data_IF_521503237838
#
_entry.id   IF_521503237838
#
_cell.length_a   1.000
_cell.length_b   1.000
_cell.length_c   1.000
_cell.angle_alpha   90.00
_cell.angle_beta   90.00
_cell.angle_gamma   90.00
#
_symmetry.space_group_name_H-M   'P 1'
#
loop_
_entity.id
_entity.type
_entity.pdbx_description
1 polymer ?
#
# COMPACT_ATOMS: atom_id res chain seq x y z
N UNK A 1 -75.36 -26.03 42.62
CA UNK A 1 -75.73 -25.69 40.46
C UNK A 1 -75.19 -24.10 40.57
N UNK A 2 -74.48 -24.23 38.72
CA UNK A 2 -73.72 -22.94 38.60
C UNK A 2 -72.50 -23.01 39.62
N UNK A 3 -71.40 -22.86 38.85
CA UNK A 3 -70.36 -23.04 37.48
C UNK A 3 -70.33 -20.85 37.25
N UNK A 4 -69.33 -20.60 36.88
CA UNK A 4 -68.97 -19.23 36.00
C UNK A 4 -68.30 -18.30 36.38
N UNK A 5 -66.99 -17.98 35.57
CA UNK A 5 -65.96 -18.77 35.74
C UNK A 5 -64.50 -17.10 36.35
N UNK A 6 -63.43 -18.37 36.31
CA UNK A 6 -62.04 -17.68 36.10
C UNK A 6 -62.01 -17.04 35.14
N UNK A 7 -61.35 -15.16 34.77
CA UNK A 7 -60.61 -14.87 34.29
C UNK A 7 -60.60 -13.62 34.42
N UNK A 8 -59.98 -13.18 35.77
CA UNK A 8 -59.89 -11.40 35.78
C UNK A 8 -58.54 -11.44 36.71
N UNK A 9 -57.18 -12.34 36.36
CA UNK A 9 -56.04 -11.49 37.62
C UNK A 9 -54.64 -11.88 36.95
N UNK A 10 -54.35 -11.61 35.72
CA UNK A 10 -53.24 -12.14 35.16
C UNK A 10 -52.47 -10.80 34.57
N UNK A 11 -53.17 -9.49 34.22
CA UNK A 11 -52.77 -8.78 33.08
C UNK A 11 -52.39 -7.56 34.31
N UNK A 12 -51.69 -7.37 35.53
CA UNK A 12 -51.35 -6.41 36.33
C UNK A 12 -50.54 -6.68 37.27
N UNK A 13 -49.51 -7.30 36.47
CA UNK A 13 -48.08 -7.56 37.14
C UNK A 13 -46.73 -7.78 35.82
N UNK A 14 -47.07 -7.00 34.94
CA UNK A 14 -45.94 -7.14 33.85
C UNK A 14 -45.89 -5.45 33.40
N UNK A 15 -46.41 -4.69 33.90
CA UNK A 15 -45.84 -3.01 33.58
C UNK A 15 -45.03 -2.56 34.67
N UNK A 16 -45.11 -3.24 35.54
CA UNK A 16 -44.19 -2.91 37.37
C UNK A 16 -42.23 -2.86 36.47
N UNK A 17 -41.67 -3.40 35.49
CA UNK A 17 -40.59 -3.41 35.07
C UNK A 17 -39.78 -2.89 34.08
N UNK A 18 -40.11 -1.55 33.89
CA UNK A 18 -39.98 -0.70 33.17
C UNK A 18 -39.49 1.46 33.34
N UNK A 19 -38.54 1.00 34.77
CA UNK A 19 -38.33 2.56 35.58
C UNK A 19 -37.04 1.86 36.28
N UNK A 20 -36.10 1.94 35.41
CA UNK A 20 -34.97 2.17 36.23
C UNK A 20 -33.96 2.32 35.05
N UNK A 21 -34.12 3.81 34.98
CA UNK A 21 -33.23 4.75 34.46
C UNK A 21 -31.38 4.59 34.50
N UNK A 22 -31.31 3.58 33.66
CA UNK A 22 -29.65 3.53 33.59
C UNK A 22 -29.08 4.85 33.06
N UNK A 23 -27.89 5.69 32.87
CA UNK A 23 -27.41 6.72 32.54
C UNK A 23 -27.44 6.50 31.04
N UNK A 24 -27.85 7.19 30.16
CA UNK A 24 -27.41 7.26 28.56
C UNK A 24 -26.46 7.32 28.32
N UNK A 25 -26.03 5.92 27.99
CA UNK A 25 -24.94 6.08 27.62
C UNK A 25 -25.24 6.26 25.76
N UNK A 26 -25.06 7.44 25.70
CA UNK A 26 -25.04 7.89 24.28
C UNK A 26 -24.25 6.80 23.11
N UNK A 27 -24.69 5.79 23.05
CA UNK A 27 -24.72 5.33 21.72
C UNK A 27 -24.67 5.75 20.23
N UNK A 28 -23.60 6.76 20.31
CA UNK A 28 -23.16 7.57 18.95
C UNK A 28 -23.48 6.30 18.11
N UNK A 29 -25.14 6.22 16.90
CA UNK A 29 -24.64 4.86 15.95
C UNK A 29 -23.37 5.68 14.87
N UNK A 30 -22.67 4.68 14.54
CA UNK A 30 -21.72 5.10 13.71
C UNK A 30 -21.94 5.87 12.53
N UNK A 31 -23.56 5.76 12.44
CA UNK A 31 -24.09 5.94 10.58
C UNK A 31 -24.01 6.59 10.43
N UNK A 32 -24.19 8.03 10.86
CA UNK A 32 -24.14 9.66 10.24
C UNK A 32 -23.00 10.14 10.06
N UNK A 33 -22.14 9.59 9.50
CA UNK A 33 -21.03 10.35 9.11
C UNK A 33 -21.14 10.95 7.86
N UNK A 34 -21.12 12.13 8.07
CA UNK A 34 -21.46 13.00 7.28
C UNK A 34 -20.29 12.37 5.97
N UNK A 35 -20.11 11.99 4.62
CA UNK A 35 -18.93 11.81 3.84
C UNK A 35 -18.58 13.19 3.02
N UNK A 36 -19.26 13.92 2.96
CA UNK A 36 -18.38 15.44 2.67
C UNK A 36 -17.53 16.27 3.80
N UNK A 37 -17.45 15.27 4.85
CA UNK A 37 -16.44 16.31 5.95
C UNK A 37 -15.19 15.30 5.96
N UNK A 38 -14.80 14.64 4.77
CA UNK A 38 -13.50 13.81 4.74
C UNK A 38 -12.81 14.30 3.38
N UNK A 39 -11.78 14.20 3.93
CA UNK A 39 -10.40 15.30 3.03
C UNK A 39 -9.29 14.95 2.68
N UNK A 40 -9.11 14.81 1.42
CA UNK A 40 -7.52 14.14 1.45
C UNK A 40 -7.05 15.01 0.84
N UNK A 41 -5.79 14.80 2.29
CA UNK A 41 -4.86 15.85 2.43
C UNK A 41 -3.70 15.69 1.25
N UNK A 42 -3.10 14.91 1.58
CA UNK A 42 -1.96 14.44 0.93
C UNK A 42 -1.96 12.93 -0.04
N UNK A 43 -1.52 12.72 -0.83
CA UNK A 43 -1.06 11.63 -1.89
C UNK A 43 0.30 11.62 -2.36
N UNK A 44 0.84 10.38 -1.37
CA UNK A 44 2.42 10.11 -2.37
C UNK A 44 2.22 8.63 -3.12
N UNK A 45 2.99 8.70 -4.04
CA UNK A 45 3.50 7.44 -4.86
C UNK A 45 4.68 7.23 -4.48
N UNK A 46 4.71 5.72 -3.98
CA UNK A 46 6.29 4.66 -4.23
C UNK A 46 7.01 5.25 -3.15
N UNK A 47 7.77 5.42 -2.75
CA UNK A 47 8.81 6.03 -1.84
C UNK A 47 9.74 7.31 -2.02
N UNK A 48 10.14 7.53 -3.58
CA UNK A 48 10.16 8.51 -3.78
C UNK A 48 9.50 9.67 -4.92
N UNK A 49 8.02 9.79 -5.02
CA UNK A 49 7.23 9.92 -5.76
C UNK A 49 6.86 9.63 -7.50
N UNK A 50 7.69 8.59 -7.55
CA UNK A 50 8.05 7.66 -8.76
C UNK A 50 7.52 6.56 -7.99
N UNK A 51 6.76 5.66 -9.58
CA UNK A 51 6.40 4.36 -9.83
C UNK A 51 7.31 3.60 -10.79
N UNK A 52 6.98 2.22 -10.44
CA UNK A 52 7.64 1.10 -11.58
C UNK A 52 6.46 0.59 -12.16
N UNK A 53 6.45 0.84 -13.44
CA UNK A 53 5.60 0.28 -14.52
C UNK A 53 6.01 -1.44 -14.33
N UNK A 54 4.38 -2.08 -14.55
CA UNK A 54 4.24 -3.00 -14.27
C UNK A 54 4.28 -4.40 -13.19
N UNK A 55 4.61 -3.65 -11.85
CA UNK A 55 5.06 -3.67 -10.59
C UNK A 55 4.27 -3.31 -9.74
N UNK A 56 3.52 -4.07 -8.50
CA UNK A 56 3.30 -2.78 -7.45
C UNK A 56 3.77 -2.22 -6.37
N UNK A 57 3.23 -0.82 -6.62
CA UNK A 57 3.63 0.30 -6.23
C UNK A 57 3.09 0.74 -4.52
N UNK A 58 3.70 0.87 -4.25
CA UNK A 58 3.34 2.04 -2.43
C UNK A 58 2.49 3.32 -2.82
N UNK A 59 1.19 2.91 -2.73
CA UNK A 59 0.17 4.35 -2.45
C UNK A 59 -0.09 4.67 -1.40
N UNK A 60 0.34 5.69 -0.62
CA UNK A 60 0.23 6.75 0.66
C UNK A 60 -0.83 7.72 0.22
N UNK A 61 -2.05 7.67 1.32
CA UNK A 61 -2.91 8.36 1.46
C UNK A 61 -3.20 9.03 2.68
N UNK A 62 -3.04 10.37 2.78
CA UNK A 62 -3.42 11.19 4.37
C UNK A 62 -4.04 11.65 4.20
N UNK A 63 -5.86 11.08 4.98
CA UNK A 63 -6.89 11.69 4.85
C UNK A 63 -7.77 12.16 6.39
N UNK A 64 -8.14 13.18 6.28
CA UNK A 64 -8.30 14.11 7.52
C UNK A 64 -9.96 14.22 7.41
N UNK A 65 -10.63 13.35 8.51
CA UNK A 65 -12.09 13.75 9.30
C UNK A 65 -12.38 14.94 9.50
N UNK A 66 -12.83 15.64 9.16
CA UNK A 66 -12.94 17.14 9.65
C UNK A 66 -14.49 17.56 10.40
N UNK A 67 -15.06 16.46 10.90
CA UNK A 67 -16.28 16.20 11.43
C UNK A 67 -15.81 15.47 12.98
N UNK A 68 -16.82 16.38 14.10
CA UNK A 68 -16.36 16.52 15.35
C UNK A 68 -17.19 15.08 15.90
N UNK A 69 -18.25 14.49 14.70
CA UNK A 69 -17.97 12.70 15.04
C UNK A 69 -17.12 11.63 14.54
N UNK A 70 -16.87 10.84 14.65
CA UNK A 70 -16.28 9.58 14.25
C UNK A 70 -16.84 9.30 12.56
N UNK A 71 -16.34 8.88 11.95
CA UNK A 71 -16.59 8.51 10.23
C UNK A 71 -16.21 7.38 10.26
N UNK A 72 -16.94 6.53 9.56
CA UNK A 72 -16.41 5.06 9.39
C UNK A 72 -17.21 5.03 7.87
N UNK A 73 -16.46 4.10 7.24
CA UNK A 73 -16.52 3.95 5.91
C UNK A 73 -15.88 3.01 4.66
N UNK A 74 -16.43 3.17 3.93
CA UNK A 74 -14.48 2.04 2.70
C UNK A 74 -14.10 3.37 1.89
N UNK A 75 -12.98 3.46 2.19
CA UNK A 75 -12.44 3.94 0.53
C UNK A 75 -12.07 2.86 -0.60
N UNK A 76 -12.12 3.51 -1.65
CA UNK A 76 -12.28 3.12 -3.10
C UNK A 76 -11.33 3.88 -3.92
N UNK A 77 -10.56 3.17 -4.03
CA UNK A 77 -9.20 3.16 -5.25
C UNK A 77 -9.60 2.23 -6.21
N UNK A 78 -10.05 3.51 -7.30
CA UNK A 78 -10.57 2.95 -8.85
C UNK A 78 -9.86 3.39 -10.36
N UNK A 79 -9.71 2.64 -10.80
CA UNK A 79 -8.46 3.05 -12.32
C UNK A 79 -9.62 3.26 -13.41
N UNK A 80 -9.41 4.57 -13.91
CA UNK A 80 -10.35 4.63 -15.28
C UNK A 80 -9.39 5.39 -16.36
N UNK A 81 -9.85 4.22 -17.57
CA UNK A 81 -8.80 4.86 -18.63
C UNK A 81 -9.71 6.24 -19.70
N UNK A 82 -8.93 7.18 -19.56
CA UNK A 82 -9.27 8.25 -20.88
C UNK A 82 -10.39 8.82 -20.59
N UNK A 83 -10.85 9.41 -21.52
CA UNK A 83 -12.23 10.12 -21.61
C UNK A 83 -13.42 9.62 -21.57
N UNK A 84 -13.82 8.25 -20.85
CA UNK A 84 -14.73 7.56 -20.75
C UNK A 84 -14.77 7.46 -18.97
N UNK A 85 -16.12 7.08 -18.40
CA UNK A 85 -16.73 7.16 -17.24
C UNK A 85 -16.62 5.15 -17.07
N UNK A 86 -16.21 4.64 -17.58
CA UNK A 86 -15.75 2.88 -17.46
C UNK A 86 -14.44 2.97 -16.49
N UNK A 87 -14.99 2.69 -15.71
CA UNK A 87 -14.02 2.15 -14.48
C UNK A 87 -13.35 0.64 -14.77
N UNK A 88 -11.52 0.59 -15.03
CA UNK A 88 -11.14 -0.77 -15.02
C UNK A 88 -10.76 -1.53 -13.99
N UNK A 89 -10.93 -2.46 -14.01
CA UNK A 89 -10.55 -3.72 -13.24
C UNK A 89 -11.60 -3.42 -11.72
N UNK A 90 -11.05 -4.19 -11.10
CA UNK A 90 -11.91 -4.32 -9.52
C UNK A 90 -11.41 -2.98 -8.70
N UNK A 91 -12.27 -2.24 -7.89
CA UNK A 91 -11.68 -1.10 -7.18
C UNK A 91 -11.05 -1.60 -5.37
N UNK A 92 -9.74 -0.97 -5.55
CA UNK A 92 -8.92 -1.77 -4.37
C UNK A 92 -10.13 -0.94 -3.26
N UNK A 93 -10.58 -1.73 -2.68
CA UNK A 93 -11.75 -1.45 -1.18
C UNK A 93 -11.13 -1.96 0.21
N UNK A 94 -10.78 -0.54 1.11
CA UNK A 94 -10.11 -0.38 2.47
C UNK A 94 -10.83 -0.19 3.20
N UNK A 95 -11.74 -0.77 4.33
CA UNK A 95 -12.74 -0.01 5.42
C UNK A 95 -11.43 0.61 6.20
N UNK A 96 -12.33 1.86 6.69
CA UNK A 96 -11.20 2.76 7.56
C UNK A 96 -12.15 3.41 8.45
N UNK A 97 -11.90 3.48 9.62
CA UNK A 97 -12.71 4.40 10.68
C UNK A 97 -11.60 5.14 11.28
N UNK A 98 -11.96 6.43 11.18
CA UNK A 98 -11.58 7.69 11.49
C UNK A 98 -11.86 8.79 12.87
N UNK A 99 -11.30 8.63 14.02
CA UNK A 99 -11.95 9.73 15.40
C UNK A 99 -12.30 11.03 15.13
N UNK A 100 -12.77 11.92 15.71
CA UNK A 100 -13.07 12.95 15.43
C UNK A 100 -11.52 13.67 15.40
N UNK A 101 -12.13 14.76 13.90
CA UNK A 101 -10.57 15.57 13.96
C UNK A 101 -9.41 15.05 13.75
N UNK A 102 -9.84 13.31 14.00
CA UNK A 102 -8.50 12.06 12.98
C UNK A 102 -7.46 12.62 11.67
N UNK A 103 -6.42 12.64 11.68
CA UNK A 103 -6.18 12.64 10.47
C UNK A 103 -4.45 10.83 10.21
N UNK A 104 -4.91 10.55 9.01
CA UNK A 104 -4.50 8.99 9.07
C UNK A 104 -3.78 8.86 7.82
N UNK A 105 -2.70 8.50 7.97
CA UNK A 105 -1.85 7.50 6.30
C UNK A 105 -2.86 6.24 6.42
N UNK A 106 -3.36 6.16 4.96
CA UNK A 106 -3.81 4.91 4.72
C UNK A 106 -3.10 4.17 3.13
N UNK A 107 -2.60 2.93 3.37
CA UNK A 107 -1.73 2.82 2.12
C UNK A 107 -2.62 1.53 1.33
N UNK A 108 -2.38 1.44 -0.03
CA UNK A 108 -2.76 0.84 -0.80
C UNK A 108 -1.13 -0.35 -1.66
N UNK A 109 -1.70 -1.43 -1.63
CA UNK A 109 -0.81 -2.11 -2.92
C UNK A 109 -1.45 -1.92 -4.52
N UNK A 110 -0.57 -1.20 -5.00
CA UNK A 110 -1.12 -0.74 -6.64
C UNK A 110 -0.13 -1.34 -7.54
N UNK A 111 -1.06 -2.29 -8.50
CA UNK A 111 -0.42 -2.38 -9.50
C UNK A 111 -0.62 -1.39 -10.64
N UNK A 112 0.62 -0.55 -11.21
CA UNK A 112 0.82 0.46 -12.16
C UNK A 112 1.22 -0.27 -14.06
N UNK A 113 0.05 -0.75 -14.97
CA UNK A 113 0.57 -1.05 -15.73
C UNK A 113 1.15 0.27 -16.47
N UNK A 114 0.67 1.08 -16.55
CA UNK A 114 0.66 2.06 -17.59
C UNK A 114 0.94 3.77 -16.64
N UNK A 115 1.64 4.72 -16.96
CA UNK A 115 1.17 5.96 -16.83
C UNK A 115 0.61 7.03 -16.55
N UNK A 116 -0.27 6.59 -17.40
CA UNK A 116 -1.10 7.26 -18.46
C UNK A 116 -2.58 6.71 -17.80
N UNK A 117 -2.71 6.09 -16.81
CA UNK A 117 -3.85 5.63 -15.98
C UNK A 117 -4.46 6.76 -15.29
N UNK A 118 -5.88 6.78 -14.99
CA UNK A 118 -6.22 7.90 -14.14
C UNK A 118 -6.76 7.09 -12.66
N UNK A 119 -5.99 7.63 -11.54
CA UNK A 119 -6.75 6.78 -10.97
C UNK A 119 -7.25 8.01 -9.87
N UNK A 120 -8.64 7.07 -9.29
CA UNK A 120 -9.58 7.99 -8.35
C UNK A 120 -9.67 7.21 -7.27
N UNK A 121 -9.81 8.34 -6.09
CA UNK A 121 -10.39 7.77 -4.88
C UNK A 121 -11.42 7.84 -4.35
N UNK A 122 -13.02 6.83 -4.11
CA UNK A 122 -13.57 7.49 -4.22
C UNK A 122 -14.24 7.07 -2.42
N UNK A 123 -15.65 7.44 -1.95
CA UNK A 123 -15.24 6.98 -0.48
C UNK A 123 -17.58 7.45 -0.40
N UNK A 124 -17.64 7.51 -1.58
CA UNK A 124 -19.11 7.01 -1.52
C UNK A 124 -19.48 7.23 -3.02
N UNK A 125 -21.29 7.97 -3.50
CA UNK A 125 -21.33 7.90 -4.67
C UNK A 125 -21.65 8.81 -5.31
N UNK A 126 -21.39 9.84 -4.65
CA UNK A 126 -21.59 11.14 -5.02
C UNK A 126 -20.82 11.61 -5.64
N UNK A 127 -20.51 12.45 -6.80
CA UNK A 127 -19.01 13.40 -7.54
C UNK A 127 -18.32 13.97 -6.72
N UNK A 128 -18.85 14.92 -5.55
CA UNK A 128 -18.18 15.44 -4.10
C UNK A 128 -17.62 14.45 -3.54
N UNK A 129 -17.51 13.20 -3.79
CA UNK A 129 -17.11 11.88 -2.93
C UNK A 129 -16.16 10.97 -3.67
N UNK A 130 -15.38 11.99 -5.34
CA UNK A 130 -14.95 10.98 -5.69
C UNK A 130 -13.12 12.12 -5.70
N UNK A 131 -12.24 11.88 -5.94
CA UNK A 131 -11.34 12.44 -5.76
C UNK A 131 -10.35 12.30 -6.94
N UNK A 132 -9.83 13.01 -7.91
CA UNK A 132 -8.70 12.49 -9.10
C UNK A 132 -6.94 12.40 -7.96
N UNK A 133 -6.75 11.58 -8.42
CA UNK A 133 -5.28 11.32 -7.87
C UNK A 133 -4.75 12.20 -8.67
N UNK A 134 -3.36 12.75 -8.65
CA UNK A 134 -1.87 12.87 -9.46
C UNK A 134 -1.44 11.67 -9.99
N UNK A 135 -1.38 12.15 -11.41
CA UNK A 135 -0.97 10.80 -12.48
C UNK A 135 0.64 10.49 -11.84
N UNK A 136 0.49 9.29 -11.77
CA UNK A 136 2.08 8.80 -11.41
C UNK A 136 3.40 9.02 -12.04
N UNK A 137 4.36 9.66 -11.90
CA UNK A 137 5.46 9.64 -12.46
C UNK A 137 6.59 8.74 -12.74
N UNK A 138 6.48 7.73 -13.63
CA UNK A 138 7.80 6.63 -13.70
C UNK A 138 8.77 7.00 -13.76
N UNK A 139 9.55 6.17 -12.62
CA UNK A 139 11.33 6.44 -12.23
C UNK A 139 12.02 5.43 -11.97
N UNK A 140 13.50 5.33 -12.00
CA UNK A 140 13.63 3.94 -11.61
C UNK A 140 13.89 3.68 -10.23
N UNK A 141 14.16 2.56 -9.66
CA UNK A 141 13.77 2.20 -8.08
C UNK A 141 14.40 2.58 -7.28
N UNK A 142 14.09 3.23 -6.47
CA UNK A 142 14.47 4.11 -5.51
C UNK A 142 15.00 3.61 -4.54
N UNK A 143 16.43 4.41 -3.70
CA UNK A 143 17.06 4.10 -2.32
C UNK A 143 16.93 5.47 -1.70
N UNK A 144 16.33 5.09 -0.36
CA UNK A 144 15.24 6.23 0.27
C UNK A 144 16.30 6.04 1.58
N UNK A 145 16.49 7.25 2.32
CA UNK A 145 16.95 7.29 3.57
C UNK A 145 15.43 7.24 4.50
N UNK A 146 15.70 6.54 5.54
CA UNK A 146 14.31 6.04 6.57
C UNK A 146 15.05 6.93 7.61
N UNK A 147 13.75 8.52 7.87
CA UNK A 147 14.15 8.85 8.72
C UNK A 147 13.09 9.26 9.66
N UNK A 148 12.92 9.43 10.83
CA UNK A 148 11.94 9.80 11.79
C UNK A 148 11.38 11.53 11.48
N UNK A 149 10.14 11.51 11.24
CA UNK A 149 9.41 12.68 11.57
C UNK A 149 9.34 13.29 12.34
N UNK A 150 9.10 13.08 13.52
CA UNK A 150 9.07 13.97 15.14
C UNK A 150 10.65 14.00 15.25
N UNK A 151 11.69 13.55 14.88
CA UNK A 151 12.82 13.72 15.21
C UNK A 151 13.19 15.25 14.98
N UNK A 152 13.70 16.35 15.60
CA UNK A 152 13.85 17.61 15.90
C UNK A 152 15.09 18.22 15.13
N UNK A 153 15.50 17.15 14.44
CA UNK A 153 16.47 17.78 13.01
C UNK A 153 16.58 16.87 12.24
N UNK A 154 15.70 17.27 11.25
CA UNK A 154 16.52 16.27 9.84
C UNK A 154 16.97 17.28 8.78
N UNK A 155 18.36 17.10 9.40
CA UNK A 155 18.85 18.24 8.28
C UNK A 155 18.59 18.24 6.76
N UNK A 156 18.58 19.21 5.82
CA UNK A 156 18.15 18.99 4.47
C UNK A 156 19.91 18.61 3.88
N UNK A 157 18.87 17.02 2.81
CA UNK A 157 20.01 16.56 2.51
C UNK A 157 19.89 15.81 1.09
N UNK A 158 20.83 15.65 0.36
CA UNK A 158 20.28 15.36 -1.55
C UNK A 158 19.77 13.57 -1.68
N UNK A 159 19.73 13.01 -0.15
CA UNK A 159 19.34 11.41 -0.58
C UNK A 159 17.28 11.81 -0.33
N UNK A 160 16.28 11.10 -1.12
CA UNK A 160 15.43 10.84 -0.95
C UNK A 160 15.08 10.23 0.68
N UNK A 161 13.40 10.54 0.84
CA UNK A 161 13.56 10.45 2.38
C UNK A 161 12.42 9.89 2.36
N UNK A 162 11.99 8.85 3.09
CA UNK A 162 10.73 8.08 3.57
C UNK A 162 9.94 8.17 5.50
N UNK A 163 9.75 8.29 5.62
CA UNK A 163 9.18 8.29 6.91
C UNK A 163 8.91 7.05 7.44
N UNK A 164 9.73 6.72 8.97
CA UNK A 164 9.88 5.46 9.09
C UNK A 164 8.32 4.87 9.39
N UNK A 165 7.26 5.64 10.02
CA UNK A 165 6.29 5.42 10.54
C UNK A 165 5.38 4.74 9.13
N UNK A 166 5.65 5.14 7.97
CA UNK A 166 5.27 4.88 6.74
C UNK A 166 5.56 3.43 6.60
N UNK A 167 6.77 2.78 6.87
CA UNK A 167 7.03 2.16 6.16
C UNK A 167 5.99 0.80 6.01
N UNK A 168 5.86 -0.01 4.65
CA UNK A 168 5.20 -0.99 4.75
C UNK A 168 5.56 -1.98 5.82
N UNK A 169 4.11 -2.51 5.79
CA UNK A 169 3.87 -4.29 6.59
C UNK A 169 4.16 -5.47 5.65
N UNK A 170 4.06 -5.48 4.22
CA UNK A 170 4.22 -6.26 3.45
C UNK A 170 5.24 -6.31 2.70
N UNK A 171 5.71 -7.32 2.17
CA UNK A 171 7.32 -7.53 0.94
C UNK A 171 6.46 -7.09 -0.01
N UNK A 172 5.58 -6.78 -0.93
CA UNK A 172 4.55 -6.73 -2.08
C UNK A 172 4.79 -5.16 -2.01
N UNK A 173 4.70 -4.45 -0.80
CA UNK A 173 4.95 -3.59 -1.30
C UNK A 173 6.19 -2.46 -0.75
N UNK A 174 7.04 -3.49 -1.07
CA UNK A 174 8.77 -3.41 -0.80
C UNK A 174 9.27 -3.35 -1.97
N UNK A 175 8.18 -4.01 -3.44
CA UNK A 175 9.53 -4.47 -4.25
C UNK A 175 9.86 -3.17 -5.48
N UNK A 176 9.36 -2.12 -5.59
CA UNK A 176 9.53 -1.39 -6.13
C UNK A 176 10.78 -0.41 -5.19
N UNK A 177 11.29 -1.04 -4.08
CA UNK A 177 12.16 -0.27 -3.70
C UNK A 177 13.74 -0.92 -3.97
N UNK A 178 14.94 -0.33 -4.48
CA UNK A 178 15.92 -0.75 -4.93
C UNK A 178 16.65 -1.11 -3.45
N UNK A 179 16.96 -0.10 -2.63
CA UNK A 179 17.75 -0.09 -1.27
C UNK A 179 16.95 0.80 -0.02
N UNK A 180 17.49 0.63 0.75
CA UNK A 180 17.44 1.49 2.14
C UNK A 180 18.64 1.88 3.26
N UNK A 181 18.35 3.17 3.26
CA UNK A 181 19.80 3.48 3.97
C UNK A 181 19.19 3.82 5.27
N UNK A 182 20.34 3.27 6.55
CA UNK A 182 19.68 3.72 8.07
C UNK A 182 20.80 4.24 8.71
N UNK A 183 20.76 5.09 9.76
CA UNK A 183 21.55 6.21 10.18
C UNK A 183 21.08 5.75 11.67
N UNK A 184 19.80 5.33 12.44
CA UNK A 184 19.47 5.16 13.43
C UNK A 184 18.93 3.50 13.14
N UNK A 185 18.19 3.47 14.40
CA UNK A 185 17.58 2.23 14.54
C UNK A 185 16.28 2.56 14.21
N UNK A 186 15.30 2.34 13.64
CA UNK A 186 13.49 2.58 13.51
C UNK A 186 13.33 2.20 14.50
N UNK A 187 11.93 2.36 14.75
CA UNK A 187 11.60 1.88 15.63
C UNK A 187 10.34 0.81 15.22
N UNK A 188 10.58 -0.04 14.30
CA UNK A 188 9.75 -0.73 13.34
C UNK A 188 9.68 -2.19 14.25
N UNK A 189 8.21 -2.50 14.83
CA UNK A 189 8.41 -3.83 15.51
C UNK A 189 7.54 -4.62 14.52
N UNK A 190 7.08 -6.23 15.03
CA UNK A 190 6.38 -7.63 14.34
C UNK A 190 6.31 -7.31 12.74
N UNK A 191 5.34 -6.65 12.35
CA UNK A 191 5.24 -7.32 10.91
C UNK A 191 6.06 -6.35 9.62
N UNK A 192 6.41 -4.94 10.21
CA UNK A 192 7.36 -4.22 9.22
C UNK A 192 9.14 -5.23 9.46
N UNK A 193 9.23 -5.63 10.38
CA UNK A 193 10.81 -6.27 10.79
C UNK A 193 10.60 -6.98 10.06
N UNK A 194 9.54 -8.08 10.18
CA UNK A 194 9.36 -9.37 8.89
C UNK A 194 9.62 -8.65 7.77
N UNK A 195 8.81 -7.61 7.23
CA UNK A 195 8.80 -7.15 5.61
C UNK A 195 9.91 -7.14 5.28
N UNK A 196 10.81 -6.48 6.06
CA UNK A 196 12.10 -5.49 5.70
C UNK A 196 13.05 -7.20 5.31
N UNK A 197 12.94 -8.27 6.62
CA UNK A 197 13.51 -9.44 6.78
C UNK A 197 13.68 -10.24 5.45
N UNK A 198 11.94 -10.45 5.09
CA UNK A 198 11.93 -11.16 3.92
C UNK A 198 12.16 -10.34 2.50
N UNK A 199 12.27 -8.98 2.58
CA UNK A 199 12.45 -8.61 1.28
C UNK A 199 13.96 -8.51 0.93
N UNK A 200 14.69 -8.16 1.63
CA UNK A 200 16.47 -8.18 2.37
C UNK A 200 16.76 -9.65 1.62
N UNK A 201 15.99 -10.84 2.21
CA UNK A 201 16.14 -11.80 1.66
C UNK A 201 16.08 -11.97 0.31
N UNK A 202 15.24 -11.48 -0.22
CA UNK A 202 14.39 -11.54 -1.72
C UNK A 202 15.66 -11.04 -2.61
N UNK A 203 16.25 -10.34 -2.09
CA UNK A 203 17.50 -9.36 -2.99
C UNK A 203 18.02 -8.04 -2.88
N UNK A 204 17.19 -7.44 -1.79
CA UNK A 204 17.25 -5.96 -1.05
C UNK A 204 18.23 -5.57 -0.91
N UNK A 205 18.74 -4.52 -0.30
CA UNK A 205 19.88 -4.18 -0.55
C UNK A 205 19.65 -3.03 0.87
N UNK A 206 20.63 -2.94 2.36
CA UNK A 206 20.26 -2.25 2.96
C UNK A 206 22.28 -1.19 3.56
N UNK A 207 22.28 0.23 3.06
CA UNK A 207 22.72 0.65 3.80
C UNK A 207 23.25 0.93 4.96
N UNK A 208 23.63 0.55 5.87
CA UNK A 208 24.18 1.47 7.09
C UNK A 208 24.92 2.65 7.29
N UNK A 209 24.90 3.58 7.77
CA UNK A 209 25.46 5.08 7.47
C UNK A 209 25.62 5.39 9.11
N UNK A 210 27.02 6.04 9.19
CA UNK A 210 27.26 6.51 10.73
C UNK A 210 25.90 7.39 11.31
N UNK A 211 25.64 7.17 12.62
CA UNK A 211 25.00 8.35 13.12
C UNK A 211 25.40 9.87 13.24
N UNK A 212 24.22 10.52 14.12
CA UNK A 212 25.37 11.97 14.43
C UNK A 212 26.84 11.50 15.52
N UNK A 213 27.26 10.33 15.95
CA UNK A 213 28.26 10.74 16.94
C UNK A 213 29.19 9.71 15.91
N UNK A 214 29.06 9.76 14.84
CA UNK A 214 30.10 8.98 14.31
C UNK A 214 30.03 7.67 14.36
N UNK A 215 29.00 6.52 14.63
CA UNK A 215 29.38 5.51 14.38
C UNK A 215 27.57 4.68 14.12
N UNK A 216 28.38 3.29 13.57
CA UNK A 216 26.87 2.57 12.85
C UNK A 216 25.89 2.70 14.06
N UNK A 217 24.84 2.49 13.91
CA UNK A 217 23.42 1.81 14.63
C UNK A 217 23.70 0.93 15.03
N UNK A 218 23.60 0.07 16.44
CA UNK A 218 23.39 -1.37 16.84
C UNK A 218 21.86 -1.49 16.79
N UNK A 219 21.62 -2.64 16.22
CA UNK A 219 20.28 -3.14 16.00
C UNK A 219 19.88 -4.00 17.09
N UNK A 220 18.13 -3.91 17.66
CA UNK A 220 17.94 -4.91 18.95
C UNK A 220 17.98 -6.57 17.90
N UNK A 221 17.83 -7.59 19.41
CA UNK A 221 17.77 -8.43 18.71
C UNK A 221 17.04 -9.20 17.85
N UNK A 222 15.38 -8.44 17.69
CA UNK A 222 14.30 -8.45 16.68
C UNK A 222 15.39 -7.70 15.30
N UNK A 223 16.48 -7.63 15.11
CA UNK A 223 16.67 -6.93 13.65
C UNK A 223 18.54 -7.10 13.94
N UNK A 224 19.12 -8.11 14.58
CA UNK A 224 19.94 -8.80 14.79
C UNK A 224 20.63 -9.47 12.93
N UNK A 225 19.99 -9.40 12.79
CA UNK A 225 20.79 -9.91 11.07
C UNK A 225 21.07 -8.57 10.21
N UNK A 226 21.00 -7.49 11.06
CA UNK A 226 21.68 -6.32 10.57
C UNK A 226 23.20 -6.00 11.22
N UNK A 227 22.97 -6.39 12.63
CA UNK A 227 24.83 -6.31 12.94
C UNK A 227 25.72 -7.27 12.84
N UNK A 228 25.81 -7.13 11.62
CA UNK A 228 26.86 -8.07 11.16
C UNK A 228 28.43 -7.32 11.13
N UNK A 229 29.68 -7.73 10.98
CA UNK A 229 31.04 -7.19 11.70
C UNK A 229 31.53 -7.18 10.79
N UNK A 230 31.08 -7.33 9.33
CA UNK A 230 32.03 -7.24 8.25
C UNK A 230 31.57 -5.33 7.51
N UNK A 231 31.88 -5.28 6.55
CA UNK A 231 31.69 -3.75 6.21
C UNK A 231 30.90 -4.19 5.11
N UNK A 232 30.21 -5.49 3.91
CA UNK A 232 29.64 -6.03 3.17
C UNK A 232 29.30 -7.53 4.30
N UNK A 233 28.14 -7.84 4.35
CA UNK A 233 28.21 -9.06 4.06
C UNK A 233 26.15 -9.49 3.69
N UNK A 234 25.92 -10.61 3.32
CA UNK A 234 24.26 -11.29 2.70
C UNK A 234 23.67 -11.88 4.07
N UNK A 235 22.81 -11.04 3.54
CA UNK A 235 21.47 -11.81 4.11
C UNK A 235 20.40 -12.88 3.39
N UNK A 236 20.31 -13.84 3.18
CA UNK A 236 19.59 -14.60 1.69
C UNK A 236 19.70 -13.93 0.64
N UNK A 237 19.61 -13.44 -0.42
CA UNK A 237 20.14 -13.11 -1.66
C UNK A 237 20.81 -11.47 -1.31
N UNK A 238 20.33 -10.89 -0.31
CA UNK A 238 20.38 -9.51 -0.52
C UNK A 238 21.53 -9.09 0.10
N UNK A 239 21.75 -7.99 0.37
CA UNK A 239 23.43 -7.30 0.94
C UNK A 239 22.91 -6.18 1.89
N UNK A 240 23.58 -6.49 3.11
CA UNK A 240 24.11 -5.40 3.44
C UNK A 240 25.55 -4.38 3.63
N UNK A 241 25.27 -3.17 3.57
CA UNK A 241 26.81 -2.72 3.22
C UNK A 241 26.99 -1.54 4.50
N UNK A 242 27.87 -1.18 4.82
CA UNK A 242 28.54 -0.13 6.35
C UNK A 242 29.46 0.74 5.27
N UNK A 243 28.61 1.80 5.57
CA UNK A 243 29.01 2.85 4.61
C UNK A 243 30.00 3.99 5.72
N UNK A 244 31.37 4.15 5.73
CA UNK A 244 31.49 5.11 6.71
C UNK A 244 31.37 6.78 6.66
N UNK A 245 30.11 7.01 6.53
CA UNK A 245 29.58 8.29 5.86
C UNK A 245 28.48 8.49 6.88
N UNK A 246 28.70 10.07 7.77
CA UNK A 246 27.13 10.55 7.95
C UNK A 246 26.27 11.11 6.64
N UNK A 247 24.99 11.52 7.34
CA UNK A 247 24.02 12.72 6.73
C UNK A 247 25.00 14.05 6.20
N UNK A 248 25.21 14.60 6.83
CA UNK A 248 25.95 15.36 6.77
C UNK A 248 27.22 15.79 5.81
N UNK A 249 28.24 14.90 5.46
CA UNK A 249 28.97 13.86 4.52
C UNK A 249 28.77 13.90 3.38
N UNK A 250 27.39 13.28 2.73
CA UNK A 250 26.95 12.79 1.70
C UNK A 250 26.40 13.85 0.83
N UNK A 251 27.25 13.71 -0.28
CA UNK A 251 26.92 15.14 -1.33
C UNK A 251 26.22 14.04 -2.79
N UNK A 252 25.61 14.64 -3.28
CA UNK A 252 25.13 13.58 -4.68
C UNK A 252 25.93 13.11 -5.14
N UNK A 253 27.19 13.31 -5.57
CA UNK A 253 28.36 12.49 -5.93
C UNK A 253 28.89 11.08 -4.68
N UNK A 254 29.00 11.58 -4.20
CA UNK A 254 29.11 10.41 -3.11
C UNK A 254 28.09 9.54 -2.95
N UNK A 255 26.91 9.93 -2.62
CA UNK A 255 25.50 8.96 -2.73
C UNK A 255 25.84 8.06 -4.04
N UNK A 256 26.05 9.22 -5.14
CA UNK A 256 26.20 8.01 -6.51
C UNK A 256 27.60 6.65 -6.42
N UNK A 257 28.78 7.58 -6.08
CA UNK A 257 29.41 6.30 -6.16
C UNK A 257 29.41 5.70 -4.84
N UNK A 258 29.05 5.82 -3.87
CA UNK A 258 29.08 5.08 -3.12
C UNK A 258 27.54 3.90 -2.62
N UNK A 259 26.65 5.10 -2.44
CA UNK A 259 25.11 3.98 -2.30
C UNK A 259 24.39 3.74 -3.55
N UNK A 260 24.72 4.00 -5.36
CA UNK A 260 23.87 3.58 -5.88
C UNK A 260 24.83 2.97 -7.20
N UNK A 261 26.61 3.20 -6.50
CA UNK A 261 27.05 2.60 -6.90
C UNK A 261 27.40 1.08 -7.02
N UNK A 262 25.90 -0.29 -7.47
CA UNK A 262 26.44 -1.31 -7.66
C UNK A 262 26.04 -1.23 -9.11
N UNK A 263 27.18 -1.81 -10.53
CA UNK A 263 26.91 -1.86 -11.75
C UNK A 263 25.70 -2.45 -11.94
N UNK A 264 24.98 -1.30 -13.11
CA UNK A 264 23.59 -1.25 -13.35
C UNK A 264 23.42 -3.17 -14.25
N UNK A 265 22.76 -4.03 -13.40
CA UNK A 265 22.31 -4.70 -14.24
C UNK A 265 21.99 -4.72 -15.40
N UNK A 266 22.91 -5.10 -16.39
CA UNK A 266 22.03 -5.32 -18.07
C UNK A 266 21.05 -5.22 -18.25
N UNK A 267 20.21 -5.99 -17.25
CA UNK A 267 18.81 -5.91 -17.16
C UNK A 267 17.65 -5.08 -17.08
N UNK A 268 18.56 -3.81 -16.32
CA UNK A 268 17.67 -2.62 -15.41
C UNK A 268 17.77 -1.30 -16.51
N UNK A 269 18.49 -1.41 -17.61
CA UNK A 269 18.29 -1.00 -18.76
C UNK A 269 18.13 -0.53 -19.95
N UNK A 270 16.49 -1.76 -20.01
CA UNK A 270 16.27 -1.84 -21.12
C UNK A 270 14.98 -0.70 -20.83
N UNK A 271 14.26 0.05 -20.55
CA UNK A 271 13.84 0.99 -20.74
C UNK A 271 14.03 2.33 -21.08
N UNK A 272 14.85 2.56 -22.56
CA UNK A 272 15.13 3.98 -22.79
C UNK A 272 14.18 4.66 -23.52
N UNK A 273 13.89 5.56 -22.85
CA UNK A 273 13.03 6.90 -23.27
C UNK A 273 13.32 7.21 -24.32
N UNK A 274 12.47 6.51 -25.06
CA UNK A 274 12.76 8.06 -26.66
C UNK A 274 11.87 8.75 -26.70
N UNK A 275 12.65 10.03 -27.09
CA UNK A 275 12.04 11.02 -26.94
C UNK A 275 10.55 10.70 -27.84
N UNK A 276 9.55 11.10 -27.54
CA UNK A 276 8.59 11.42 -28.36
C UNK A 276 8.67 12.43 -29.63
N UNK A 277 9.25 12.15 -30.74
CA UNK A 277 9.00 13.64 -31.67
C UNK A 277 7.87 13.59 -32.09
N UNK A 278 7.29 14.72 -31.49
CA UNK A 278 5.70 14.90 -31.95
C UNK A 278 5.52 15.83 -33.57
N UNK A 279 6.18 14.68 -34.66
CA UNK A 279 5.58 15.12 -35.60
C UNK A 279 5.43 14.05 -36.70
N UNK A 280 4.40 13.66 -37.34
CA UNK A 280 3.52 13.48 -38.92
C UNK A 280 4.57 11.93 -39.22
N UNK A 281 4.18 11.01 -38.50
CA UNK A 281 4.17 9.73 -39.10
C UNK A 281 3.06 8.97 -38.37
N UNK A 282 2.53 8.09 -38.79
CA UNK A 282 1.61 7.30 -38.20
C UNK A 282 2.15 5.93 -37.50
N UNK A 283 2.29 6.17 -36.15
CA UNK A 283 3.29 4.56 -35.62
C UNK A 283 2.01 3.96 -35.55
N UNK A 284 1.77 2.39 -35.98
CA UNK A 284 1.14 1.61 -35.40
C UNK A 284 1.18 1.21 -33.42
N UNK A 285 0.20 1.56 -33.31
CA UNK A 285 -0.11 1.38 -31.75
C UNK A 285 0.41 0.18 -31.20
N UNK A 286 1.32 -0.75 -31.87
CA UNK A 286 1.44 -2.17 -31.06
C UNK A 286 3.01 -2.32 -30.61
N UNK A 287 4.07 -1.17 -30.37
CA UNK A 287 5.01 -1.18 -29.60
C UNK A 287 5.44 -0.52 -28.12
N UNK A 288 4.71 -1.17 -27.16
CA UNK A 288 4.90 -0.70 -25.71
C UNK A 288 5.31 -2.19 -24.90
N UNK A 289 6.40 -2.20 -24.34
CA UNK A 289 7.06 -3.50 -23.91
C UNK A 289 5.66 -4.59 -23.24
N UNK A 290 5.31 -5.40 -23.88
CA UNK A 290 4.84 -6.51 -22.69
C UNK A 290 5.51 -7.87 -22.90
N UNK A 291 6.56 -7.61 -21.94
CA UNK A 291 7.41 -9.27 -22.18
C UNK A 291 7.65 -9.79 -21.01
N UNK A 292 7.58 -8.69 -19.77
CA UNK A 292 7.68 -9.80 -18.26
C UNK A 292 6.80 -10.42 -17.62
N UNK A 293 5.72 -10.33 -17.69
CA UNK A 293 4.27 -10.70 -16.70
C UNK A 293 2.99 -11.40 -17.64
N UNK A 294 3.43 -11.53 -19.20
CA UNK A 294 2.10 -11.74 -20.37
C UNK A 294 2.22 -13.32 -19.88
N UNK A 295 3.56 -13.85 -20.19
CA UNK A 295 3.47 -15.25 -19.91
C UNK A 295 2.95 -15.79 -18.43
N UNK A 296 3.40 -15.62 -17.48
CA UNK A 296 2.96 -15.85 -16.22
C UNK A 296 1.50 -15.39 -16.28
N UNK A 297 1.18 -14.55 -16.79
CA UNK A 297 -0.39 -13.95 -16.38
C UNK A 297 -1.10 -14.76 -16.96
N UNK A 298 -0.51 -15.04 -18.76
CA UNK A 298 -1.65 -16.21 -19.70
C UNK A 298 -1.39 -17.06 -18.84
N UNK A 299 -0.07 -18.10 -18.52
CA UNK A 299 -0.31 -19.25 -17.94
C UNK A 299 -0.93 -19.10 -16.71
N UNK A 300 -1.41 -18.20 -15.78
CA UNK A 300 -2.39 -18.23 -14.73
C UNK A 300 -3.54 -18.20 -15.29
N UNK A 301 -3.82 -17.38 -16.04
CA UNK A 301 -5.50 -17.08 -17.18
C UNK A 301 -5.55 -18.59 -17.02
N UNK A 302 -4.82 -19.58 -17.90
CA UNK A 302 -4.96 -20.76 -19.10
C UNK A 302 -5.28 -21.86 -17.38
N UNK A 303 -4.58 -22.25 -16.66
CA UNK A 303 -4.61 -22.31 -15.54
C UNK A 303 -5.73 -22.18 -14.63
N UNK A 304 -6.74 -20.66 -14.27
CA UNK A 304 -7.79 -20.73 -13.76
C UNK A 304 -9.10 -20.60 -14.53
N UNK A 305 -8.66 -20.35 -16.26
CA UNK A 305 -9.65 -20.89 -17.02
C UNK A 305 -10.15 -22.38 -16.85
N UNK A 306 -11.01 -22.73 -15.69
CA UNK A 306 -11.77 -23.76 -15.48
C UNK A 306 -12.33 -24.01 -16.91
N UNK A 307 -11.60 -24.81 -17.47
CA UNK A 307 -11.86 -26.09 -18.63
C UNK A 307 -13.00 -27.09 -17.91
N UNK A 308 -13.76 -26.90 -17.43
CA UNK A 308 -14.72 -27.74 -17.16
C UNK A 308 -15.32 -28.37 -18.59
N UNK A 309 -15.02 -29.93 -19.25
CA UNK A 309 -15.66 -30.07 -20.04
C UNK A 309 -17.36 -30.45 -19.52
N UNK A 310 -18.12 -29.74 -19.78
CA UNK A 310 -19.70 -29.92 -19.64
C UNK A 310 -20.19 -30.97 -19.76
N UNK A 311 -19.82 -31.67 -21.37
CA UNK A 311 -20.22 -32.34 -22.09
C UNK A 311 -20.16 -33.90 -20.87
N UNK A 312 -18.90 -33.86 -20.07
CA UNK A 312 -19.04 -35.13 -19.22
C UNK A 312 -19.85 -35.21 -18.02
N UNK A 313 -19.94 -33.99 -17.71
CA UNK A 313 -21.03 -33.28 -16.80
C UNK A 313 -22.43 -34.40 -17.25
N UNK A 314 -23.24 -33.68 -18.44
CA UNK A 314 -24.01 -33.98 -19.06
C UNK A 314 -24.16 -35.59 -19.24
N UNK A 315 -22.89 -36.33 -19.97
CA UNK A 315 -22.94 -37.97 -20.28
C UNK A 315 -23.07 -38.26 -18.85
N UNK A 316 -22.94 -38.01 -18.07
CA UNK A 316 -22.92 -38.71 -16.60
C UNK A 316 -24.49 -38.61 -16.02
N UNK A 317 -24.86 -37.43 -16.17
CA UNK A 317 -26.24 -37.40 -15.81
C UNK A 317 -27.11 -38.12 -16.31
N UNK A 318 -27.07 -37.89 -17.74
CA UNK A 318 -27.72 -38.95 -19.05
C UNK A 318 -27.75 -40.23 -18.28
N UNK A 319 -26.71 -40.80 -18.08
CA UNK A 319 -26.19 -42.01 -17.99
C UNK A 319 -26.83 -42.65 -16.46
N UNK A 320 -26.41 -41.59 -15.84
CA UNK A 320 -27.68 -41.75 -14.26
C UNK A 320 -29.25 -41.68 -14.28
N UNK A 321 -29.71 -40.55 -15.57
CA UNK A 321 -31.16 -40.90 -15.75
C UNK A 321 -31.76 -42.21 -16.46
N UNK A 322 -30.84 -43.02 -16.75
CA UNK A 322 -31.19 -44.45 -17.70
C UNK A 322 -30.93 -45.52 -16.50
N UNK A 323 -30.23 -45.36 -15.92
CA UNK A 323 -30.25 -46.43 -14.58
C UNK A 323 -31.10 -46.07 -13.57
#
# INVERSE_FOLDING_TARGET
>A
MSVIPTRQRCLTLLILLSLTAGPATNIVRADESDPALLKLDEVRWGFDQTVQNGEFNLLSLKVTNLSPAPWSGTLRLCERTGTGSSELGLPLEQPVTLGPTETRWIQYCVYVEDTFDNWWLAWGDADQQLHSLQLPVSGPRPTVLIYDEDAVSAPPGPLRRFAEQLFPQSVTQLQCLRGIILDHVPFWTGPRIRALREWLHAGGRVYLIHNADGRYPQFPESMDFLNGTQDRFRVGSGIVQRVPLSLKQIDMETARSELFHDKADPLEGATAVVPLDFYGNAIPLNVVGYTRHERVLHELRTLAAFQRPWFLIYLCVLGYLFV
#
